data_IF_196015170706
#
_entry.id   IF_196015170706
#
_cell.length_a   1.000
_cell.length_b   1.000
_cell.length_c   1.000
_cell.angle_alpha   90.00
_cell.angle_beta   90.00
_cell.angle_gamma   90.00
#
_symmetry.space_group_name_H-M   'P 1'
#
loop_
_entity.id
_entity.type
_entity.pdbx_description
1 polymer ?
#
# COMPACT_ATOMS: atom_id res chain seq x y z
N UNK A 1 -25.58 -58.72 49.22
CA UNK A 1 -24.90 -57.83 49.99
C UNK A 1 -24.15 -58.66 51.12
N UNK A 2 -22.58 -58.10 51.28
CA UNK A 2 -22.20 -56.63 51.92
C UNK A 2 -21.22 -55.91 51.06
N UNK A 3 -21.33 -54.81 51.41
CA UNK A 3 -20.15 -53.53 50.84
C UNK A 3 -18.43 -53.92 51.98
N UNK A 4 -17.80 -53.07 51.61
CA UNK A 4 -16.58 -52.99 51.59
C UNK A 4 -15.15 -52.07 50.90
N UNK A 5 -15.61 -50.92 51.09
CA UNK A 5 -15.34 -50.10 52.00
C UNK A 5 -13.72 -49.31 51.16
N UNK A 6 -13.78 -48.17 50.77
CA UNK A 6 -12.74 -47.18 50.30
C UNK A 6 -11.59 -47.41 51.39
N UNK A 7 -10.11 -47.52 50.74
CA UNK A 7 -9.13 -47.71 51.54
C UNK A 7 -8.08 -46.45 51.08
N UNK A 8 -8.02 -45.11 51.19
CA UNK A 8 -6.90 -44.44 51.22
C UNK A 8 -5.38 -45.02 50.58
N UNK A 9 -5.34 -44.69 49.22
CA UNK A 9 -3.71 -44.62 48.76
C UNK A 9 -3.22 -43.67 49.69
N UNK A 10 -2.03 -44.45 50.87
CA UNK A 10 -1.37 -43.91 51.59
C UNK A 10 0.30 -43.39 50.21
N UNK A 11 0.41 -42.47 50.91
CA UNK A 11 1.45 -41.47 49.88
C UNK A 11 2.51 -42.74 49.60
N UNK A 12 2.83 -42.79 48.18
CA UNK A 12 4.08 -43.35 47.87
C UNK A 12 5.34 -42.33 48.23
N UNK A 13 6.06 -42.95 48.68
CA UNK A 13 7.84 -42.11 48.84
C UNK A 13 8.36 -42.25 47.79
N UNK A 14 8.53 -41.28 47.01
CA UNK A 14 9.03 -40.41 45.79
C UNK A 14 10.51 -39.86 46.54
N UNK A 15 11.25 -40.60 46.79
CA UNK A 15 12.70 -40.14 46.99
C UNK A 15 13.39 -39.20 45.35
N UNK A 16 12.93 -37.74 46.07
CA UNK A 16 13.54 -37.06 44.93
C UNK A 16 14.87 -36.30 45.73
N UNK A 17 15.86 -36.94 44.80
CA UNK A 17 17.31 -36.31 44.72
C UNK A 17 17.60 -34.79 44.27
N UNK A 18 17.43 -34.08 45.55
CA UNK A 18 17.16 -32.40 45.84
C UNK A 18 18.69 -32.59 45.54
N UNK A 19 18.91 -31.65 44.16
CA UNK A 19 19.96 -30.77 44.47
C UNK A 19 19.62 -29.42 44.33
N UNK A 20 20.34 -28.79 45.57
CA UNK A 20 19.76 -27.28 45.87
C UNK A 20 20.76 -26.75 45.00
N UNK A 21 19.75 -26.43 43.58
CA UNK A 21 20.25 -25.22 42.69
C UNK A 21 19.74 -23.41 43.84
N UNK A 22 21.06 -23.03 43.84
CA UNK A 22 21.44 -21.67 44.66
C UNK A 22 20.91 -20.59 43.60
N UNK A 23 19.53 -20.61 43.30
CA UNK A 23 18.61 -19.32 42.53
C UNK A 23 18.29 -18.82 43.04
N UNK A 24 18.67 -17.58 43.59
CA UNK A 24 17.54 -16.53 44.29
C UNK A 24 16.52 -16.26 43.21
N UNK A 25 15.45 -16.64 43.32
CA UNK A 25 14.46 -16.16 43.05
C UNK A 25 14.04 -14.66 43.46
N UNK A 26 13.92 -13.41 42.34
CA UNK A 26 13.92 -12.67 42.76
C UNK A 26 12.81 -12.38 43.71
N UNK A 27 13.01 -12.05 44.95
CA UNK A 27 11.80 -11.71 45.69
C UNK A 27 11.23 -10.87 44.89
N UNK A 28 10.15 -11.27 44.69
CA UNK A 28 9.17 -10.38 44.54
C UNK A 28 8.74 -9.27 45.44
N UNK A 29 8.78 -7.97 45.68
CA UNK A 29 8.12 -7.50 46.57
C UNK A 29 6.62 -7.66 46.70
N UNK A 30 6.69 -7.97 47.65
CA UNK A 30 4.88 -8.13 47.59
C UNK A 30 4.17 -6.90 48.14
N UNK A 31 4.13 -5.97 47.24
CA UNK A 31 3.22 -4.84 47.60
C UNK A 31 1.90 -5.49 47.35
N UNK A 32 0.88 -5.02 48.17
CA UNK A 32 -0.25 -5.38 48.69
C UNK A 32 -1.06 -5.10 47.25
N UNK A 33 -1.60 -6.88 46.79
CA UNK A 33 -2.80 -6.20 46.58
C UNK A 33 -3.97 -5.11 46.65
N UNK A 34 -3.72 -4.20 46.25
CA UNK A 34 -5.16 -3.54 46.71
C UNK A 34 -5.73 -3.16 45.88
N UNK A 35 -7.08 -3.92 46.11
CA UNK A 35 -8.34 -4.48 45.14
C UNK A 35 -8.87 -2.96 45.28
N UNK A 36 -8.72 -1.86 44.08
CA UNK A 36 -9.51 -1.06 44.14
C UNK A 36 -10.66 -1.36 43.48
N UNK A 37 -11.59 -1.81 44.85
CA UNK A 37 -13.15 -2.08 44.64
C UNK A 37 -13.86 -0.55 43.95
N UNK A 38 -14.43 -0.78 42.87
CA UNK A 38 -15.25 0.44 43.05
C UNK A 38 -16.38 0.84 44.02
N UNK A 39 -16.55 1.84 44.48
CA UNK A 39 -17.38 2.06 45.63
C UNK A 39 -18.98 1.71 44.82
N UNK A 40 -19.44 1.01 46.13
CA UNK A 40 -20.89 0.57 45.45
C UNK A 40 -21.60 2.06 45.57
N UNK A 41 -22.86 1.94 44.47
CA UNK A 41 -23.49 3.06 44.38
C UNK A 41 -24.47 3.47 45.67
N UNK A 42 -24.35 2.55 46.37
CA UNK A 42 -25.31 3.27 47.91
C UNK A 42 -23.77 4.36 48.56
N UNK A 43 -22.67 3.87 48.38
CA UNK A 43 -21.89 4.67 49.02
C UNK A 43 -21.32 5.80 48.64
N UNK A 44 -20.78 5.68 47.35
CA UNK A 44 -21.01 6.98 46.36
C UNK A 44 -22.23 8.44 46.66
N UNK A 45 -23.45 7.96 46.92
CA UNK A 45 -24.52 8.34 47.10
C UNK A 45 -24.71 9.12 48.45
N UNK A 46 -23.95 8.65 49.46
CA UNK A 46 -23.89 8.67 50.53
C UNK A 46 -22.45 9.38 51.04
N UNK A 47 -21.56 9.38 50.04
CA UNK A 47 -20.29 10.43 49.79
C UNK A 47 -20.47 12.07 49.55
N UNK A 48 -21.66 11.81 48.90
CA UNK A 48 -22.40 13.25 47.85
C UNK A 48 -23.31 13.86 48.76
N UNK A 49 -23.92 13.21 49.06
CA UNK A 49 -24.58 13.66 50.57
C UNK A 49 -23.70 14.53 51.97
N UNK A 50 -23.01 13.52 52.25
CA UNK A 50 -21.99 14.07 53.35
C UNK A 50 -21.47 15.37 53.45
N UNK A 51 -20.71 15.72 52.25
CA UNK A 51 -20.10 16.63 51.75
C UNK A 51 -20.78 17.35 50.36
N UNK A 52 -21.53 17.96 50.00
CA UNK A 52 -22.28 18.38 49.12
C UNK A 52 -21.20 19.23 48.25
N UNK A 53 -20.51 19.69 48.98
CA UNK A 53 -19.63 21.26 48.44
C UNK A 53 -18.57 20.33 47.72
N UNK A 54 -17.87 19.97 48.42
CA UNK A 54 -16.46 19.01 48.04
C UNK A 54 -16.63 18.14 46.84
N UNK A 55 -17.57 17.45 46.91
CA UNK A 55 -18.47 16.83 45.97
C UNK A 55 -18.39 17.55 44.60
N UNK A 56 -19.30 18.67 44.90
CA UNK A 56 -19.59 19.74 43.44
C UNK A 56 -18.39 20.23 43.05
N UNK A 57 -17.30 20.72 43.55
CA UNK A 57 -16.10 20.81 43.23
C UNK A 57 -15.02 19.88 42.18
N UNK A 58 -15.04 18.61 43.18
CA UNK A 58 -14.49 17.43 42.13
C UNK A 58 -15.23 16.95 41.07
N UNK A 59 -16.65 16.95 40.62
CA UNK A 59 -17.41 17.47 39.51
C UNK A 59 -17.27 18.00 38.75
N UNK A 60 -16.90 19.69 39.10
CA UNK A 60 -16.52 20.83 38.09
C UNK A 60 -15.18 20.43 37.95
N UNK A 61 -13.74 19.95 38.49
CA UNK A 61 -12.95 19.56 37.75
C UNK A 61 -12.93 18.03 37.02
N UNK A 62 -13.86 17.35 37.35
CA UNK A 62 -14.03 16.02 36.61
C UNK A 62 -14.81 16.42 35.43
N UNK A 63 -15.63 17.57 34.96
CA UNK A 63 -16.25 18.10 34.36
C UNK A 63 -15.37 18.94 32.68
N UNK A 64 -14.99 19.51 33.52
CA UNK A 64 -13.67 20.24 32.81
C UNK A 64 -12.79 19.23 32.02
N UNK A 65 -12.67 18.15 32.91
CA UNK A 65 -11.59 17.07 31.96
C UNK A 65 -12.15 16.38 31.39
N UNK A 66 -13.26 15.66 31.43
CA UNK A 66 -14.26 15.16 30.51
C UNK A 66 -14.62 16.35 28.80
N UNK A 67 -14.83 17.36 29.40
CA UNK A 67 -14.81 18.56 28.20
C UNK A 67 -13.67 18.12 27.47
N UNK A 68 -12.18 18.60 28.02
CA UNK A 68 -11.24 18.47 27.41
C UNK A 68 -10.90 17.31 26.94
N UNK A 69 -11.05 16.14 27.60
CA UNK A 69 -10.85 14.94 26.68
C UNK A 69 -12.14 14.40 25.21
N UNK A 70 -12.99 14.62 25.43
CA UNK A 70 -14.08 15.19 24.49
C UNK A 70 -13.20 16.22 23.19
N UNK A 71 -12.55 17.46 23.44
CA UNK A 71 -12.03 18.08 22.59
C UNK A 71 -10.84 17.61 21.94
N UNK A 72 -10.11 16.96 22.27
CA UNK A 72 -9.08 15.91 22.31
C UNK A 72 -9.22 15.00 21.33
N UNK A 73 -10.29 14.15 21.99
CA UNK A 73 -10.56 12.95 21.34
C UNK A 73 -11.08 13.22 19.65
N UNK A 74 -12.49 14.48 19.49
CA UNK A 74 -12.62 15.10 18.61
C UNK A 74 -11.33 15.36 17.13
N UNK A 75 -10.38 16.32 17.91
CA UNK A 75 -9.25 16.54 16.99
C UNK A 75 -8.21 15.04 15.87
N UNK A 76 -8.21 13.92 17.33
CA UNK A 76 -7.70 12.88 17.12
C UNK A 76 -8.72 12.11 15.98
N UNK A 77 -10.06 11.68 16.35
CA UNK A 77 -10.94 11.40 15.42
C UNK A 77 -10.79 11.76 13.93
N UNK A 78 -10.62 13.35 14.16
CA UNK A 78 -10.78 13.97 12.67
C UNK A 78 -9.62 13.68 12.16
N UNK A 79 -8.48 13.63 12.68
CA UNK A 79 -6.96 13.02 12.42
C UNK A 79 -6.70 11.67 11.77
N UNK A 80 -8.10 10.37 12.16
CA UNK A 80 -7.94 9.20 11.87
C UNK A 80 -8.10 8.93 10.55
N UNK A 81 -8.99 9.48 9.88
CA UNK A 81 -9.83 9.61 8.37
C UNK A 81 -10.64 8.25 8.28
N UNK A 82 -10.33 7.76 6.88
CA UNK A 82 -11.15 7.32 6.32
C UNK A 82 -10.35 5.67 6.36
N UNK A 83 -10.99 4.38 6.47
CA UNK A 83 -10.06 3.06 6.59
C UNK A 83 -10.26 2.68 4.83
N UNK A 84 -10.90 3.14 4.05
CA UNK A 84 -10.73 2.75 2.75
C UNK A 84 -10.29 3.52 1.97
N UNK A 85 -10.58 4.97 2.02
CA UNK A 85 -10.10 6.01 0.77
C UNK A 85 -8.85 6.81 1.39
N UNK A 86 -8.46 6.94 2.52
CA UNK A 86 -7.86 8.04 3.31
C UNK A 86 -7.70 9.58 3.05
N UNK A 87 -6.41 9.96 2.64
CA UNK A 87 -6.84 11.38 2.13
C UNK A 87 -6.77 11.19 0.49
N UNK A 88 -6.96 11.68 -0.38
CA UNK A 88 -6.88 12.11 -1.54
C UNK A 88 -5.26 12.90 -1.95
N UNK A 89 -4.80 12.59 -2.68
CA UNK A 89 -3.22 12.91 -3.24
C UNK A 89 -3.22 12.98 -4.55
N UNK A 90 -2.25 13.70 -5.22
CA UNK A 90 -2.09 14.17 -6.43
C UNK A 90 -1.52 12.97 -7.36
N UNK A 91 -0.88 12.24 -6.66
CA UNK A 91 -0.44 10.73 -7.17
C UNK A 91 -1.20 9.93 -7.15
N UNK A 92 -2.52 9.86 -6.30
CA UNK A 92 -3.49 9.07 -6.45
C UNK A 92 -5.10 9.09 -7.75
N UNK A 93 -4.84 10.35 -7.63
CA UNK A 93 -5.89 11.11 -8.74
C UNK A 93 -4.84 10.62 -10.11
N UNK A 94 -3.53 10.58 -10.46
CA UNK A 94 -3.16 10.95 -11.29
C UNK A 94 -3.54 8.94 -11.71
N UNK A 95 -3.51 7.82 -11.04
CA UNK A 95 -3.40 6.84 -11.05
C UNK A 95 -5.58 6.69 -11.70
N UNK A 96 -6.02 7.44 -11.56
CA UNK A 96 -6.96 7.15 -12.43
C UNK A 96 -7.44 7.80 -13.85
N UNK A 97 -6.89 8.54 -13.71
CA UNK A 97 -6.48 9.88 -15.00
C UNK A 97 -5.82 9.26 -15.89
N UNK A 98 -4.80 7.61 -15.84
CA UNK A 98 -3.40 7.22 -15.93
C UNK A 98 -3.70 6.70 -17.40
N UNK A 99 -4.52 6.86 -17.93
CA UNK A 99 -5.05 6.65 -19.41
C UNK A 99 -4.60 7.96 -20.20
N UNK A 100 -5.00 8.89 -19.85
CA UNK A 100 -5.30 10.32 -20.75
C UNK A 100 -3.65 11.01 -21.14
N UNK A 101 -3.13 10.81 -22.16
CA UNK A 101 -2.04 11.86 -22.43
C UNK A 101 -1.16 12.64 -21.85
N UNK A 102 -0.23 13.10 -20.69
CA UNK A 102 -0.01 13.98 -20.08
C UNK A 102 1.31 15.05 -20.52
N UNK A 103 0.47 16.31 -21.29
CA UNK A 103 2.11 17.03 -21.58
C UNK A 103 2.89 17.15 -19.99
N UNK A 104 4.39 16.55 -20.56
CA UNK A 104 5.64 16.74 -19.63
C UNK A 104 5.83 17.67 -20.21
N UNK A 105 5.93 18.81 -19.33
CA UNK A 105 7.23 20.61 -19.76
C UNK A 105 8.61 20.30 -19.37
N UNK A 106 9.36 19.98 -20.33
CA UNK A 106 10.72 19.99 -20.10
C UNK A 106 11.83 20.99 -19.59
N UNK A 107 12.44 20.77 -18.58
CA UNK A 107 13.40 21.99 -18.09
C UNK A 107 13.47 22.93 -19.06
N UNK A 108 13.62 22.47 -20.19
CA UNK A 108 14.05 22.93 -21.50
C UNK A 108 12.90 24.04 -22.59
N UNK A 109 11.85 24.08 -21.49
CA UNK A 109 10.39 24.70 -22.62
C UNK A 109 9.93 23.61 -23.23
N UNK A 110 10.18 22.60 -23.77
CA UNK A 110 9.70 21.81 -24.51
C UNK A 110 8.58 21.25 -23.96
N UNK A 111 7.56 21.26 -24.50
CA UNK A 111 6.28 20.23 -24.06
C UNK A 111 6.12 18.77 -24.85
N UNK A 112 6.74 18.00 -24.19
CA UNK A 112 6.22 16.42 -24.87
C UNK A 112 5.46 15.57 -24.25
N UNK A 113 4.55 15.32 -25.33
CA UNK A 113 3.17 14.75 -24.47
C UNK A 113 3.61 13.27 -24.50
N UNK A 114 3.84 12.39 -23.49
CA UNK A 114 3.70 11.30 -23.33
C UNK A 114 2.46 10.32 -22.86
N UNK A 115 2.52 9.90 -24.04
CA UNK A 115 1.16 8.74 -24.29
C UNK A 115 1.17 7.48 -23.49
N UNK A 116 0.66 7.19 -23.00
CA UNK A 116 0.47 5.54 -22.22
C UNK A 116 0.19 4.59 -22.68
N UNK A 117 0.82 3.71 -23.01
CA UNK A 117 0.37 2.47 -24.05
C UNK A 117 0.06 1.03 -23.13
N UNK A 118 -0.85 0.59 -23.73
CA UNK A 118 -1.25 -0.71 -23.58
C UNK A 118 0.11 -1.99 -23.93
N UNK A 119 -0.15 -3.19 -23.10
CA UNK A 119 0.38 -4.28 -23.37
C UNK A 119 2.15 -4.53 -23.03
N UNK A 120 2.39 -3.11 -22.37
CA UNK A 120 3.58 -2.90 -22.01
C UNK A 120 5.18 -2.21 -22.59
N UNK A 121 4.40 -1.60 -23.84
CA UNK A 121 5.00 -1.35 -24.76
C UNK A 121 5.14 0.56 -24.33
N UNK A 122 6.61 1.04 -24.82
CA UNK A 122 6.97 2.44 -25.57
C UNK A 122 6.98 2.77 -26.73
N UNK A 123 6.52 4.12 -26.79
CA UNK A 123 6.34 5.01 -28.15
C UNK A 123 7.71 4.27 -28.67
N UNK A 124 9.19 4.79 -27.76
CA UNK A 124 10.44 4.25 -28.66
C UNK A 124 10.18 3.04 -29.06
N UNK A 125 10.05 2.21 -28.53
CA UNK A 125 9.87 0.43 -28.99
C UNK A 125 8.95 0.82 -30.28
N UNK A 126 7.77 0.81 -30.07
CA UNK A 126 7.07 1.00 -31.64
C UNK A 126 7.74 1.20 -32.50
N UNK A 127 8.45 2.91 -32.53
CA UNK A 127 9.27 3.24 -33.83
C UNK A 127 10.27 2.59 -33.95
N UNK A 128 11.29 2.24 -33.14
CA UNK A 128 12.50 1.45 -33.71
C UNK A 128 11.68 -0.39 -34.20
N UNK A 129 10.50 -0.92 -33.84
CA UNK A 129 9.83 -1.89 -33.89
C UNK A 129 9.83 -1.54 -35.38
N UNK A 130 9.32 -0.62 -35.71
CA UNK A 130 8.46 0.12 -36.75
C UNK A 130 10.10 0.40 -38.39
N UNK A 131 10.40 1.12 -37.80
CA UNK A 131 11.84 1.57 -38.64
C UNK A 131 12.51 0.17 -39.21
N UNK A 132 12.60 -0.84 -38.02
CA UNK A 132 13.44 -2.14 -38.59
C UNK A 132 12.04 -2.54 -39.77
N UNK A 133 11.17 -2.88 -39.21
CA UNK A 133 9.96 -3.67 -40.23
C UNK A 133 10.05 -2.43 -41.65
N UNK A 134 10.07 -1.32 -41.37
CA UNK A 134 10.72 -0.89 -42.46
C UNK A 134 11.66 -0.85 -43.73
N UNK A 135 12.90 -1.20 -42.37
CA UNK A 135 13.84 -1.82 -43.47
C UNK A 135 13.86 -3.10 -44.42
N UNK A 136 13.27 -3.74 -43.25
CA UNK A 136 12.80 -5.42 -44.15
C UNK A 136 12.07 -5.86 -45.61
N UNK A 137 11.05 -4.46 -45.11
CA UNK A 137 9.78 -4.28 -46.23
C UNK A 137 10.38 -3.69 -47.25
N UNK A 138 11.27 -2.58 -47.39
CA UNK A 138 11.82 -1.95 -48.54
C UNK A 138 11.90 -2.67 -49.66
N UNK A 139 11.33 -1.91 -50.71
CA UNK A 139 10.94 -2.55 -52.07
C UNK A 139 12.38 -2.56 -52.58
N UNK A 140 12.77 -3.64 -53.23
CA UNK A 140 14.26 -4.27 -53.82
C UNK A 140 14.26 -3.89 -54.71
N UNK A 141 15.19 -2.92 -55.54
CA UNK A 141 15.55 -2.63 -57.21
C UNK A 141 16.19 -3.92 -57.31
N UNK A 142 15.40 -4.04 -58.18
CA UNK A 142 16.41 -5.35 -59.05
C UNK A 142 17.87 -4.73 -59.64
N UNK A 143 18.98 -5.50 -59.83
CA UNK A 143 20.19 -4.96 -59.98
C UNK A 143 20.29 -4.97 -61.64
N UNK A 144 19.45 -5.64 -62.41
CA UNK A 144 18.55 -5.38 -63.87
C UNK A 144 18.11 -3.84 -64.43
N UNK A 145 17.74 -3.57 -62.86
CA UNK A 145 16.33 -2.11 -63.76
C UNK A 145 17.57 -1.07 -63.05
N UNK A 146 17.73 -1.15 -62.15
CA UNK A 146 19.16 0.08 -61.95
C UNK A 146 19.83 0.44 -63.06
N UNK A 147 19.97 -0.66 -64.21
CA UNK A 147 20.80 0.33 -65.31
C UNK A 147 19.85 0.83 -66.89
N UNK A 148 18.63 0.76 -66.13
CA UNK A 148 17.60 1.45 -67.29
C UNK A 148 17.28 2.38 -66.66
N UNK A 149 17.19 3.87 -67.31
CA UNK A 149 16.98 5.39 -67.03
C UNK A 149 15.30 5.13 -66.43
N UNK A 150 15.43 5.52 -65.45
CA UNK A 150 13.71 5.81 -64.78
C UNK A 150 12.70 5.28 -65.54
N UNK A 151 12.56 4.04 -65.23
CA UNK A 151 10.96 3.38 -64.72
C UNK A 151 10.41 3.72 -63.91
N UNK A 152 9.20 4.35 -64.22
CA UNK A 152 8.08 5.43 -63.31
C UNK A 152 7.79 4.67 -62.36
N UNK A 153 7.53 3.28 -62.28
CA UNK A 153 7.08 2.57 -61.29
C UNK A 153 7.63 2.34 -59.73
N UNK A 154 9.67 2.23 -59.98
CA UNK A 154 10.15 1.76 -58.95
C UNK A 154 9.80 3.22 -57.45
N UNK A 155 9.99 4.43 -58.33
CA UNK A 155 9.92 5.41 -57.49
C UNK A 155 8.46 5.60 -56.79
N UNK A 156 7.13 5.19 -57.63
CA UNK A 156 6.12 5.16 -57.34
C UNK A 156 5.67 4.10 -56.30
N UNK A 157 6.43 2.69 -56.22
CA UNK A 157 6.53 1.76 -55.30
C UNK A 157 7.35 2.24 -54.11
N UNK A 158 8.24 3.14 -53.73
CA UNK A 158 8.72 3.48 -52.88
C UNK A 158 7.74 4.52 -52.07
N UNK A 159 7.41 5.42 -52.56
CA UNK A 159 6.20 6.00 -52.48
C UNK A 159 4.96 5.58 -51.75
N UNK A 160 4.94 4.63 -52.30
CA UNK A 160 3.68 3.58 -51.83
C UNK A 160 4.21 2.87 -50.83
N UNK A 161 5.01 2.09 -50.49
CA UNK A 161 5.87 1.83 -49.29
C UNK A 161 5.63 2.64 -47.96
N UNK A 162 6.08 3.87 -48.34
CA UNK A 162 6.63 5.03 -47.40
C UNK A 162 5.05 5.74 -46.65
N UNK A 163 4.17 5.78 -47.53
CA UNK A 163 2.73 5.88 -46.99
C UNK A 163 2.04 4.38 -46.20
N UNK A 164 2.42 3.46 -46.91
CA UNK A 164 1.88 2.33 -45.74
C UNK A 164 2.38 2.32 -44.67
N UNK A 165 4.23 2.88 -44.43
CA UNK A 165 4.64 2.69 -43.23
C UNK A 165 3.97 3.81 -42.31
N UNK A 166 4.07 4.63 -43.37
CA UNK A 166 3.38 6.24 -42.02
C UNK A 166 1.98 5.59 -41.28
N UNK A 167 1.33 5.09 -42.37
CA UNK A 167 -0.18 4.76 -41.97
C UNK A 167 0.16 3.73 -40.94
N UNK A 168 0.84 2.32 -41.01
CA UNK A 168 1.12 1.20 -40.22
C UNK A 168 1.38 2.24 -38.67
N UNK A 169 2.57 2.79 -38.75
CA UNK A 169 3.20 3.56 -37.22
C UNK A 169 1.96 4.45 -37.11
N UNK A 170 1.13 4.78 -37.46
CA UNK A 170 -0.08 5.71 -36.69
C UNK A 170 -1.17 4.79 -36.26
N UNK A 171 -1.31 3.58 -37.05
CA UNK A 171 -2.31 2.73 -36.58
C UNK A 171 -1.76 1.95 -35.39
N UNK A 172 -0.31 1.67 -35.56
CA UNK A 172 -0.02 0.82 -34.08
C UNK A 172 0.04 1.77 -32.90
N UNK A 173 0.50 2.71 -33.16
CA UNK A 173 -0.13 4.30 -32.22
C UNK A 173 -1.58 4.03 -31.68
N UNK A 174 -2.25 4.26 -32.22
CA UNK A 174 -4.08 4.01 -31.84
C UNK A 174 -4.08 2.85 -31.86
N UNK A 175 -3.53 2.03 -32.03
CA UNK A 175 -4.13 0.58 -30.89
C UNK A 175 -3.48 0.24 -29.97
N UNK A 176 -2.32 0.54 -29.78
CA UNK A 176 -1.27 0.21 -28.43
C UNK A 176 -1.98 1.49 -27.39
N UNK A 177 -2.43 2.54 -28.16
CA UNK A 177 -2.89 3.77 -27.17
C UNK A 177 -3.73 3.12 -25.72
N UNK A 178 -3.22 3.21 -24.43
CA UNK A 178 -3.85 2.95 -23.36
C UNK A 178 -5.55 3.70 -23.10
N UNK A 179 -5.55 4.90 -24.09
CA UNK A 179 -7.11 5.14 -23.70
C UNK A 179 -7.92 4.17 -24.01
N UNK A 180 -7.65 3.40 -25.04
CA UNK A 180 -8.85 2.48 -25.77
C UNK A 180 -8.50 1.25 -25.35
N UNK A 181 -7.30 1.20 -24.11
CA UNK A 181 -7.22 0.05 -23.38
C UNK A 181 -8.27 -0.50 -22.06
N UNK A 182 -8.05 -1.82 -22.02
CA UNK A 182 -9.01 -2.16 -20.64
C UNK A 182 -8.93 -1.85 -19.28
N UNK A 183 -9.97 -2.02 -18.31
CA UNK A 183 -9.43 -1.76 -17.13
C UNK A 183 -8.37 -2.49 -16.60
N UNK A 184 -7.95 -3.93 -17.29
CA UNK A 184 -6.65 -4.84 -16.99
C UNK A 184 -5.71 -3.92 -17.54
N UNK A 185 -5.72 -3.31 -18.73
CA UNK A 185 -4.09 -2.66 -19.21
C UNK A 185 -3.83 -1.31 -18.09
N UNK A 186 -4.79 -0.97 -17.93
CA UNK A 186 -4.82 0.77 -17.25
C UNK A 186 -4.06 -0.11 -15.58
N UNK A 187 -4.53 -1.24 -14.85
CA UNK A 187 -4.17 -1.92 -13.75
C UNK A 187 -2.91 -2.15 -14.00
N UNK A 188 -2.53 -2.79 -14.66
CA UNK A 188 -0.73 -2.90 -15.48
C UNK A 188 0.01 -2.03 -15.79
N UNK A 189 -0.39 -0.99 -16.02
CA UNK A 189 0.29 0.09 -16.49
C UNK A 189 0.54 1.17 -15.08
N UNK A 190 -0.51 1.16 -13.74
CA UNK A 190 -0.46 1.40 -12.69
C UNK A 190 0.44 0.46 -11.95
N UNK A 191 0.20 -0.77 -12.26
CA UNK A 191 1.54 -1.45 -11.64
C UNK A 191 3.07 -0.68 -11.62
N UNK A 192 3.02 -0.98 -13.04
CA UNK A 192 4.72 -0.14 -13.49
C UNK A 192 4.94 1.16 -13.41
N UNK A 193 4.08 1.69 -12.82
CA UNK A 193 4.28 3.30 -12.14
C UNK A 193 4.63 3.38 -10.60
N UNK A 194 3.71 2.52 -10.28
CA UNK A 194 3.67 1.92 -8.85
C UNK A 194 5.46 1.59 -8.36
N UNK A 195 5.60 0.44 -9.22
CA UNK A 195 6.88 0.04 -8.75
C UNK A 195 8.05 1.08 -9.23
N UNK A 196 8.22 1.98 -9.86
CA UNK A 196 8.76 2.81 -11.12
C UNK A 196 9.39 3.83 -9.77
N UNK A 197 8.45 4.16 -8.80
CA UNK A 197 7.64 4.90 -7.92
C UNK A 197 8.23 4.92 -6.23
N UNK A 198 7.70 3.44 -6.14
CA UNK A 198 7.71 3.27 -4.84
C UNK A 198 8.86 1.92 -4.45
N UNK A 199 9.87 0.90 -5.93
CA UNK A 199 10.77 0.14 -6.07
C UNK A 199 11.77 0.80 -4.93
N UNK A 200 12.48 -0.37 -4.33
CA UNK A 200 13.52 0.02 -3.51
C UNK A 200 15.00 0.49 -4.08
N UNK A 201 15.12 -0.03 -5.39
CA UNK A 201 15.85 0.19 -6.76
C UNK A 201 16.05 1.74 -7.06
N UNK A 202 15.40 2.40 -6.76
CA UNK A 202 15.16 4.10 -7.02
C UNK A 202 14.64 4.88 -5.90
N UNK A 203 14.23 4.30 -4.42
CA UNK A 203 13.88 4.95 -3.39
C UNK A 203 15.28 5.40 -2.32
N UNK A 204 16.01 4.04 -2.21
CA UNK A 204 17.08 3.81 -1.75
C UNK A 204 18.02 5.02 -2.10
N UNK A 205 18.32 5.78 -2.92
CA UNK A 205 18.87 6.65 -3.73
C UNK A 205 18.57 7.99 -3.64
N UNK A 206 16.65 7.91 -3.45
CA UNK A 206 16.18 9.43 -3.41
C UNK A 206 15.64 9.64 -2.09
N UNK A 207 15.56 8.76 -0.97
CA UNK A 207 15.39 9.00 0.20
C UNK A 207 16.07 9.06 1.30
N UNK A 208 16.01 9.95 2.34
CA UNK A 208 17.05 9.57 3.37
C UNK A 208 16.76 8.21 3.90
N UNK A 209 18.33 7.56 4.31
CA UNK A 209 17.94 6.43 4.57
C UNK A 209 17.72 6.02 6.40
N UNK A 210 17.14 5.10 6.99
CA UNK A 210 17.23 5.37 8.11
C UNK A 210 18.33 4.85 9.03
N UNK A 211 18.85 5.61 10.45
CA UNK A 211 19.97 5.87 10.98
C UNK A 211 20.29 4.55 11.09
N UNK A 212 21.44 4.17 11.48
CA UNK A 212 21.94 2.80 11.83
C UNK A 212 21.89 2.40 12.79
N UNK A 213 21.46 1.04 13.40
CA UNK A 213 21.55 0.84 14.68
C UNK A 213 23.08 1.08 15.18
N UNK A 214 22.96 0.82 16.42
CA UNK A 214 24.34 1.14 17.33
C UNK A 214 25.67 -0.02 17.28
N UNK A 215 25.01 -1.62 16.72
CA UNK A 215 25.61 -2.57 16.24
C UNK A 215 25.04 -2.94 14.70
N UNK A 216 25.32 -2.33 13.74
CA UNK A 216 24.65 -2.86 12.50
C UNK A 216 26.11 -3.05 12.22
N UNK A 217 26.10 -4.42 11.30
CA UNK A 217 26.78 -5.28 10.72
C UNK A 217 27.72 -4.67 9.49
N UNK A 218 28.32 -4.23 9.18
CA UNK A 218 29.45 -3.88 8.06
C UNK A 218 29.57 -4.23 7.20
N UNK A 219 28.84 -6.12 6.82
CA UNK A 219 28.85 -6.82 5.59
C UNK A 219 28.19 -5.96 4.87
N UNK A 220 29.14 -5.45 3.35
CA UNK A 220 28.53 -4.85 2.27
C UNK A 220 27.24 -6.68 1.55
N UNK A 221 26.19 -6.08 1.33
CA UNK A 221 25.48 -7.14 0.62
C UNK A 221 25.60 -6.87 -1.09
N UNK A 222 25.22 -7.80 -1.57
CA UNK A 222 25.34 -8.03 -3.02
C UNK A 222 24.11 -6.80 -3.62
N UNK A 223 24.09 -6.49 -4.70
CA UNK A 223 23.33 -5.64 -5.71
C UNK A 223 22.05 -6.02 -5.87
N UNK A 224 21.24 -5.41 -6.28
CA UNK A 224 19.67 -6.19 -6.55
C UNK A 224 20.02 -6.71 -8.01
N UNK A 225 19.31 -8.29 -8.19
CA UNK A 225 19.54 -8.10 -10.12
C UNK A 225 18.83 -7.65 -10.76
N UNK A 226 17.34 -7.42 -10.52
CA UNK A 226 16.39 -6.27 -11.12
C UNK A 226 15.71 -5.31 -9.92
N UNK A 227 14.56 -4.98 -10.55
CA UNK A 227 13.47 -4.11 -10.18
C UNK A 227 13.09 -4.46 -9.32
N UNK A 228 12.83 -4.05 -7.74
CA UNK A 228 12.11 -4.76 -6.92
C UNK A 228 10.65 -4.18 -6.89
N UNK A 229 10.25 -5.34 -6.71
CA UNK A 229 8.74 -5.45 -6.75
C UNK A 229 7.79 -6.22 -5.69
N UNK A 230 8.60 -6.72 -4.68
CA UNK A 230 8.10 -7.37 -3.59
C UNK A 230 8.15 -6.51 -2.74
N UNK A 231 8.70 -5.14 -2.31
CA UNK A 231 9.04 -4.77 -1.24
C UNK A 231 7.24 -4.39 -0.18
N UNK A 232 7.16 -3.89 0.92
CA UNK A 232 5.86 -3.61 1.02
C UNK A 232 5.37 -2.35 1.32
N UNK A 233 6.37 -1.78 0.67
CA UNK A 233 5.75 -0.30 0.06
C UNK A 233 5.11 -0.43 -1.93
N UNK A 234 5.42 -1.30 -2.06
CA UNK A 234 4.93 -1.62 -3.45
C UNK A 234 4.25 -2.55 -3.66
N UNK A 235 3.74 -2.83 -2.76
CA UNK A 235 2.63 -4.05 -2.55
C UNK A 235 1.54 -3.01 -1.56
N UNK A 236 1.84 -2.40 -0.88
CA UNK A 236 0.70 -1.76 -0.61
C UNK A 236 0.64 -0.79 -1.24
N UNK A 237 0.79 -0.03 -2.35
CA UNK A 237 0.45 0.95 -3.36
C UNK A 237 -0.19 -0.11 -4.23
N UNK A 238 -0.06 -1.50 -4.92
CA UNK A 238 -0.85 -2.12 -5.83
C UNK A 238 -1.99 -2.65 -4.86
N UNK A 239 -1.94 -2.58 -3.84
CA UNK A 239 -2.83 -2.97 -2.78
C UNK A 239 -4.30 -2.00 -3.44
N UNK A 240 -3.84 -0.50 -2.41
CA UNK A 240 -4.18 0.97 -2.51
C UNK A 240 -4.93 1.08 -3.90
N UNK A 241 -4.34 1.12 -4.96
CA UNK A 241 -4.88 1.26 -6.43
C UNK A 241 -6.17 0.27 -6.39
N UNK A 242 -6.11 -0.98 -5.92
CA UNK A 242 -6.97 -2.25 -6.36
C UNK A 242 -8.07 -1.88 -5.22
N UNK A 243 -8.14 -1.54 -4.02
CA UNK A 243 -8.63 -1.40 -3.30
C UNK A 243 -9.68 -0.27 -3.53
N UNK A 244 -9.13 0.92 -4.21
CA UNK A 244 -10.07 2.32 -5.08
C UNK A 244 -11.02 2.06 -5.81
N UNK A 245 -10.14 1.13 -6.72
CA UNK A 245 -11.27 0.77 -7.98
C UNK A 245 -12.09 -0.26 -7.54
N UNK A 246 -12.43 -1.13 -6.71
CA UNK A 246 -13.11 -2.28 -6.23
C UNK A 246 -14.05 -1.05 -5.64
N UNK A 247 -13.51 -0.41 -4.82
CA UNK A 247 -14.66 0.58 -3.86
C UNK A 247 -15.42 1.57 -4.62
N UNK A 248 -14.84 2.18 -6.06
CA UNK A 248 -15.48 2.65 -6.94
C UNK A 248 -16.46 1.86 -7.31
N UNK A 249 -16.44 0.55 -8.07
CA UNK A 249 -17.13 -0.22 -8.55
C UNK A 249 -18.20 -0.51 -7.77
N UNK A 250 -18.22 -0.59 -6.49
CA UNK A 250 -19.03 -0.94 -5.23
C UNK A 250 -19.59 -0.16 -5.00
N UNK A 251 -19.38 1.58 -4.95
CA UNK A 251 -20.27 2.45 -5.08
C UNK A 251 -20.82 2.59 -6.07
N UNK A 252 -20.24 2.75 -7.28
CA UNK A 252 -21.21 2.74 -8.68
C UNK A 252 -22.16 1.88 -8.88
N UNK A 253 -23.58 1.88 -9.68
CA UNK A 253 -24.46 0.85 -10.11
C UNK A 253 -25.13 0.25 -9.12
N UNK A 254 -25.29 -0.99 -9.66
CA UNK A 254 -25.99 -1.82 -8.84
C UNK A 254 -25.24 -2.50 -7.91
N UNK A 255 -23.92 -2.27 -7.34
CA UNK A 255 -22.44 -2.51 -6.19
C UNK A 255 -22.72 -2.92 -5.02
N UNK A 256 -24.12 -2.69 -4.72
CA UNK A 256 -24.84 -2.95 -3.11
C UNK A 256 -25.39 -4.19 -3.37
N UNK A 257 -25.28 -4.73 -4.46
CA UNK A 257 -26.06 -6.42 -4.40
C UNK A 257 -24.74 -7.34 -4.58
N UNK A 258 -23.39 -7.21 -4.89
CA UNK A 258 -22.32 -7.76 -4.69
C UNK A 258 -21.46 -7.84 -3.79
N UNK A 259 -22.16 -9.21 -3.07
CA UNK A 259 -21.67 -9.60 -1.84
C UNK A 259 -20.22 -10.10 -1.71
N UNK A 260 -20.02 -11.21 -2.96
CA UNK A 260 -18.45 -11.22 -2.88
C UNK A 260 -17.44 -10.43 -3.09
N UNK A 261 -17.57 -9.33 -4.25
CA UNK A 261 -16.63 -8.18 -4.03
C UNK A 261 -16.83 -7.34 -2.63
N UNK A 262 -17.83 -7.60 -2.21
CA UNK A 262 -17.59 -6.69 -1.14
C UNK A 262 -16.66 -7.64 0.34
N UNK A 263 -17.28 -8.91 0.45
CA UNK A 263 -16.01 -10.09 0.66
C UNK A 263 -14.37 -9.62 0.12
N UNK A 264 -14.19 -9.43 -0.77
CA UNK A 264 -12.90 -9.15 -1.49
C UNK A 264 -12.37 -7.69 -1.40
N UNK A 265 -13.10 -6.94 -1.00
CA UNK A 265 -12.65 -5.04 -0.81
C UNK A 265 -12.24 -5.60 0.90
N UNK A 266 -13.20 -6.34 1.80
CA UNK A 266 -12.79 -6.46 3.26
C UNK A 266 -11.12 -7.38 3.29
N UNK A 267 -11.32 -8.10 2.48
CA UNK A 267 -9.95 -9.42 2.56
C UNK A 267 -8.70 -8.29 2.18
N UNK A 268 -8.74 -7.26 1.25
CA UNK A 268 -7.69 -6.73 0.26
C UNK A 268 -7.24 -5.49 1.64
N UNK A 269 -8.17 -4.94 2.19
CA UNK A 269 -8.35 -4.30 3.38
C UNK A 269 -7.56 -4.64 4.51
N UNK A 270 -7.59 -5.99 4.99
CA UNK A 270 -6.81 -6.64 6.14
C UNK A 270 -5.23 -7.21 5.26
N UNK A 271 -5.53 -7.20 4.22
CA UNK A 271 -3.64 -7.74 3.66
C UNK A 271 -3.15 -6.36 3.84
N UNK A 272 -3.72 -5.18 3.20
CA UNK A 272 -3.03 -3.91 3.31
C UNK A 272 -2.56 -3.94 4.91
N UNK A 273 -3.80 -3.46 5.57
CA UNK A 273 -3.56 -3.42 7.19
C UNK A 273 -2.12 -4.20 7.21
N UNK A 274 -1.96 -5.77 7.66
CA UNK A 274 -1.50 -6.38 7.88
C UNK A 274 -0.01 -5.89 7.51
N UNK A 275 0.87 -5.76 6.14
CA UNK A 275 1.55 -4.98 5.55
C UNK A 275 1.99 -3.84 6.06
N UNK A 276 1.11 -3.18 6.40
CA UNK A 276 1.75 -1.88 6.67
C UNK A 276 2.04 -1.54 8.72
N UNK A 277 1.29 -2.67 9.15
CA UNK A 277 1.65 -3.11 10.71
C UNK A 277 2.72 -3.25 10.50
N UNK A 278 3.47 -4.24 9.71
CA UNK A 278 4.50 -4.92 9.77
C UNK A 278 5.62 -3.74 9.14
N UNK A 279 5.68 -3.22 8.23
CA UNK A 279 6.49 -1.79 7.89
C UNK A 279 6.39 -0.50 8.75
N UNK A 280 5.46 -0.46 9.36
CA UNK A 280 5.46 0.74 10.46
C UNK A 280 6.51 -0.01 11.57
N UNK A 281 6.44 -1.05 11.74
CA UNK A 281 7.72 -1.61 12.88
C UNK A 281 9.19 -2.16 12.53
N UNK A 282 9.14 -2.23 11.32
CA UNK A 282 10.20 -2.19 10.79
C UNK A 282 11.08 -0.85 10.30
N UNK A 283 10.33 -0.39 9.96
CA UNK A 283 11.08 1.06 9.16
C UNK A 283 10.96 2.12 10.69
N UNK A 284 9.82 2.29 11.79
CA UNK A 284 10.60 2.93 12.62
C UNK A 284 10.17 4.34 12.11
N UNK A 285 9.72 5.07 11.04
CA UNK A 285 9.46 6.01 10.29
C UNK A 285 10.19 6.38 9.78
N UNK A 286 11.02 5.83 8.94
CA UNK A 286 12.53 6.12 7.80
C UNK A 286 11.62 7.35 7.41
N UNK A 287 12.64 7.75 6.17
CA UNK A 287 12.11 8.86 5.19
C UNK A 287 11.43 8.25 3.95
N UNK A 288 11.50 6.66 4.03
CA UNK A 288 11.17 6.02 3.27
C UNK A 288 9.57 5.63 3.21
N UNK A 289 9.17 5.02 5.06
CA UNK A 289 8.24 4.98 5.84
C UNK A 289 6.59 6.52 5.44
N UNK A 290 7.50 7.85 5.69
CA UNK A 290 6.85 9.01 5.45
C UNK A 290 6.28 8.86 4.01
N UNK A 291 7.48 8.79 3.41
CA UNK A 291 7.57 9.47 1.50
C UNK A 291 6.29 8.51 1.07
N UNK A 292 6.14 7.16 1.45
CA UNK A 292 4.87 5.91 1.25
C UNK A 292 3.72 6.45 1.62
N UNK A 293 3.46 7.26 2.56
CA UNK A 293 2.50 7.63 3.90
C UNK A 293 1.93 9.06 2.98
N UNK A 294 2.60 9.83 2.80
CA UNK A 294 2.32 11.20 2.13
C UNK A 294 1.92 11.29 0.55
N UNK A 295 2.64 10.15 0.00
CA UNK A 295 2.28 9.90 -1.76
C UNK A 295 1.02 8.91 -1.39
N UNK A 296 0.59 8.29 -0.93
CA UNK A 296 -0.26 7.27 -0.82
C UNK A 296 -1.61 8.06 0.08
N UNK A 297 -1.21 9.12 0.82
CA UNK A 297 -2.67 9.18 1.36
C UNK A 297 -2.85 8.62 2.59
N UNK A 298 -2.32 8.00 3.05
CA UNK A 298 -2.71 6.80 4.48
C UNK A 298 -3.01 7.04 5.54
N UNK A 299 -3.72 6.95 5.89
CA UNK A 299 -4.33 7.41 7.29
C UNK A 299 -4.06 5.86 8.87
N UNK A 300 -4.21 6.82 9.43
CA UNK A 300 -4.32 5.78 10.77
C UNK A 300 -4.62 4.86 10.93
N UNK A 301 -6.35 5.49 10.41
CA UNK A 301 -7.78 4.78 10.32
C UNK A 301 -7.34 3.31 9.41
N UNK A 302 -6.38 3.27 8.60
CA UNK A 302 -5.92 2.47 7.71
C UNK A 302 -5.43 0.76 8.18
N UNK A 303 -4.42 1.24 9.29
CA UNK A 303 -3.98 -0.06 9.83
C UNK A 303 -4.58 -0.32 11.78
N UNK A 304 -4.40 1.20 12.34
CA UNK A 304 -4.50 0.94 13.75
C UNK A 304 -6.24 0.50 13.86
N UNK A 305 -6.36 -0.08 15.20
CA UNK A 305 -7.60 -0.66 15.26
C UNK A 305 -8.18 -2.08 14.39
N UNK A 306 -9.50 -1.96 14.46
CA UNK A 306 -10.15 -3.08 13.51
C UNK A 306 -10.91 -2.53 12.41
N UNK A 307 -10.83 -3.11 11.49
CA UNK A 307 -11.18 -2.11 10.19
C UNK A 307 -12.52 -3.17 10.44
N UNK A 308 -13.37 -2.72 10.74
CA UNK A 308 -15.38 -3.04 10.32
C UNK A 308 -15.81 -2.19 9.03
N UNK A 309 -16.32 -3.01 7.78
CA UNK A 309 -17.18 -3.29 6.81
C UNK A 309 -18.46 -2.95 7.34
N UNK A 310 -19.41 -2.77 7.69
CA UNK A 310 -20.73 -2.90 7.64
C UNK A 310 -21.52 -2.69 6.15
#
# INVERSE_FOLDING_TARGET
MPPRLEALQRLGTMNLCLRPATTTAPKIPLMPLIQTANLSQRERKRKAKQDPYRWAQAQQRKNANLKRRGELQAERDALLGDPIWGRKTPFLESLETAARPKAVEAADGTSTTVTPRSHYLSDAEIDEVAEHARALTKPVVGAVSSQLEDVPGEAESQTQHDRRHARAVEALHRITALENGSGRDRHHFNVQRIVNEFGRHRTDGAVAPKPAALNASTVEMPPRAGADTGSSEVQIAILTAKIRNLADALSANRGYKDIHNKRNLRLMLHKRQKLLRYMERKERGSGRWTNMIEKLGLTPAMWRGQIELR
#
